data_IF_057956959231
#
_entry.id   IF_057956959231
#
_cell.length_a   1.000
_cell.length_b   1.000
_cell.length_c   1.000
_cell.angle_alpha   90.00
_cell.angle_beta   90.00
_cell.angle_gamma   90.00
#
_symmetry.space_group_name_H-M   'P 1'
#
loop_
_entity.id
_entity.type
_entity.pdbx_description
1 polymer ?
#
# COMPACT_ATOMS: atom_id res chain seq x y z
N UNK A 1 -3.35 36.89 11.54
CA UNK A 1 -4.05 35.74 10.94
C UNK A 1 -3.69 34.30 10.33
N UNK A 2 -3.48 33.67 11.73
CA UNK A 2 -3.09 32.17 12.08
C UNK A 2 -4.12 31.61 13.45
N UNK A 3 -5.60 31.48 12.64
CA UNK A 3 -6.19 30.96 13.82
C UNK A 3 -6.02 28.89 13.37
N UNK A 4 -5.63 28.16 14.47
CA UNK A 4 -5.54 26.53 14.36
C UNK A 4 -7.17 26.64 15.45
N UNK A 5 -7.87 26.16 14.61
CA UNK A 5 -9.36 25.90 15.36
C UNK A 5 -9.42 24.04 15.98
N UNK A 6 -9.34 23.86 17.24
CA UNK A 6 -9.35 22.81 17.77
C UNK A 6 -10.63 22.08 17.19
N UNK A 7 -9.97 21.06 16.32
CA UNK A 7 -11.61 19.86 16.72
C UNK A 7 -11.86 18.88 17.82
N UNK A 8 -13.00 19.98 18.17
CA UNK A 8 -13.76 19.67 19.22
C UNK A 8 -14.76 18.39 19.29
N UNK A 9 -14.29 17.41 20.57
CA UNK A 9 -14.61 16.31 21.08
C UNK A 9 -15.07 16.31 22.12
N UNK A 10 -15.74 17.10 22.59
CA UNK A 10 -16.53 17.34 24.08
C UNK A 10 -17.35 16.06 24.05
N UNK A 11 -18.07 15.51 25.20
CA UNK A 11 -17.19 15.01 26.49
C UNK A 11 -18.76 14.00 27.02
N UNK A 12 -18.48 13.48 28.18
CA UNK A 12 -19.36 13.43 28.95
C UNK A 12 -18.31 12.48 30.15
N UNK A 13 -17.99 13.71 31.26
CA UNK A 13 -17.25 13.23 32.09
C UNK A 13 -17.90 12.21 33.22
N UNK A 14 -16.85 11.32 33.99
CA UNK A 14 -17.09 10.62 35.64
C UNK A 14 -17.89 9.98 35.72
N UNK A 15 -17.86 9.45 37.68
CA UNK A 15 -17.07 8.42 37.80
C UNK A 15 -18.00 7.05 38.64
N UNK A 16 -17.90 6.05 38.60
CA UNK A 16 -17.31 5.16 40.33
C UNK A 16 -16.57 4.87 40.31
N UNK A 17 -16.70 5.03 41.61
CA UNK A 17 -14.95 4.92 42.74
C UNK A 17 -15.61 3.24 43.48
N UNK A 18 -14.83 2.25 43.59
CA UNK A 18 -15.10 1.72 44.91
C UNK A 18 -13.74 0.76 44.94
N UNK A 19 -13.13 0.38 45.67
CA UNK A 19 -11.92 0.48 46.67
C UNK A 19 -10.93 -0.04 46.31
N UNK A 20 -9.69 0.36 46.46
CA UNK A 20 -8.27 -0.24 46.40
C UNK A 20 -8.30 -1.98 47.16
N UNK A 21 -7.74 -2.76 46.33
CA UNK A 21 -6.99 -3.73 46.83
C UNK A 21 -5.37 -3.57 46.29
N UNK A 22 -4.53 -3.74 46.85
CA UNK A 22 -3.17 -3.72 46.82
C UNK A 22 -2.84 -5.33 46.47
N UNK A 23 -2.38 -5.29 45.00
CA UNK A 23 -1.09 -6.40 45.37
C UNK A 23 -0.20 -6.22 43.84
N UNK A 24 0.89 -5.89 44.34
CA UNK A 24 1.85 -6.07 43.66
C UNK A 24 2.67 -7.59 43.80
N UNK A 25 2.81 -8.43 42.83
CA UNK A 25 4.48 -8.25 42.15
C UNK A 25 4.58 -9.19 40.99
N UNK A 26 4.94 -9.19 40.07
CA UNK A 26 7.00 -8.62 40.02
C UNK A 26 6.71 -8.00 38.65
N UNK A 27 8.12 -7.16 38.48
CA UNK A 27 8.37 -6.92 37.07
C UNK A 27 8.65 -7.68 36.28
N UNK A 28 8.05 -8.13 35.03
CA UNK A 28 8.85 -8.94 33.87
C UNK A 28 9.52 -8.37 33.05
N UNK A 29 10.46 -8.80 32.81
CA UNK A 29 11.20 -8.55 31.93
C UNK A 29 11.02 -7.92 30.49
N UNK A 30 11.24 -6.82 30.02
CA UNK A 30 11.22 -5.95 28.47
C UNK A 30 10.79 -6.67 27.84
N UNK A 31 9.33 -6.25 27.70
CA UNK A 31 8.71 -6.52 26.73
C UNK A 31 8.90 -5.36 25.63
N UNK A 32 9.98 -5.83 24.95
CA UNK A 32 10.09 -4.73 23.66
C UNK A 32 8.87 -4.94 22.64
N UNK A 33 7.79 -3.74 23.37
CA UNK A 33 6.64 -3.74 21.94
C UNK A 33 7.41 -3.53 20.61
N UNK A 34 7.40 -4.65 20.20
CA UNK A 34 7.62 -4.49 18.29
C UNK A 34 5.82 -3.35 17.71
N UNK A 35 5.98 -2.42 17.30
CA UNK A 35 4.88 -2.14 16.85
C UNK A 35 4.49 -3.24 15.94
N UNK A 36 3.00 -3.64 15.97
CA UNK A 36 2.61 -4.19 14.74
C UNK A 36 2.53 -3.49 13.78
N UNK A 37 2.85 -3.42 12.63
CA UNK A 37 3.28 -2.51 11.58
C UNK A 37 1.29 -2.74 11.39
N UNK A 38 0.82 -1.75 11.49
CA UNK A 38 -0.79 -1.11 10.99
C UNK A 38 -1.31 -2.04 9.55
N UNK A 39 -1.88 -2.93 9.35
CA UNK A 39 -2.40 -3.49 8.28
C UNK A 39 -2.42 -2.66 7.21
N UNK A 40 -2.13 -2.67 6.21
CA UNK A 40 -2.23 -1.75 4.18
C UNK A 40 -3.50 -1.79 4.48
N UNK A 41 -4.25 -0.75 4.08
CA UNK A 41 -5.38 -0.44 3.66
C UNK A 41 -5.86 -0.86 2.19
N UNK A 42 -6.88 -1.56 1.92
CA UNK A 42 -6.39 -2.64 0.45
C UNK A 42 -7.95 -1.82 -0.24
N UNK A 43 -7.27 -1.76 -1.46
CA UNK A 43 -8.02 -0.66 -2.38
C UNK A 43 -9.64 -1.43 -2.76
N UNK A 44 -10.28 -0.57 -3.01
CA UNK A 44 -11.59 -1.21 -2.74
C UNK A 44 -12.06 -0.83 -4.53
N UNK A 45 -11.46 0.20 -5.04
CA UNK A 45 -12.04 0.97 -6.67
C UNK A 45 -11.40 -0.24 -7.51
N UNK A 46 -12.06 -0.46 -8.23
CA UNK A 46 -11.92 -1.22 -9.72
C UNK A 46 -10.93 -0.46 -11.01
N UNK A 47 -10.01 -1.21 -11.51
CA UNK A 47 -8.89 -0.23 -12.67
C UNK A 47 -10.30 -0.64 -14.15
N UNK A 48 -10.27 0.62 -14.25
CA UNK A 48 -11.10 0.58 -15.78
C UNK A 48 -10.42 0.86 -16.48
N UNK A 49 -8.75 1.33 -16.51
CA UNK A 49 -8.17 1.17 -17.71
C UNK A 49 -6.51 1.11 -17.14
N UNK A 50 -5.71 0.53 -17.91
CA UNK A 50 -4.27 0.11 -17.95
C UNK A 50 -3.34 0.65 -18.33
N UNK A 51 -2.43 1.00 -18.70
CA UNK A 51 -1.47 1.60 -19.56
C UNK A 51 0.00 1.44 -19.01
N UNK A 52 0.95 0.84 -19.67
CA UNK A 52 2.15 0.91 -19.24
C UNK A 52 3.34 1.08 -20.64
N UNK A 53 4.21 2.02 -20.09
CA UNK A 53 5.58 1.81 -20.77
C UNK A 53 6.80 1.67 -20.31
N UNK A 54 7.27 0.91 -20.93
CA UNK A 54 8.69 0.18 -20.57
C UNK A 54 9.78 1.18 -21.53
N UNK A 55 10.84 1.44 -20.98
CA UNK A 55 12.22 2.26 -21.11
C UNK A 55 13.39 1.90 -20.91
N UNK A 56 14.53 1.81 -21.48
CA UNK A 56 15.50 1.56 -20.64
C UNK A 56 16.43 2.90 -20.34
N UNK A 57 17.21 2.78 -19.51
CA UNK A 57 17.85 3.48 -18.71
C UNK A 57 18.68 4.59 -19.27
N UNK A 58 19.41 5.06 -18.89
CA UNK A 58 20.60 6.07 -19.70
C UNK A 58 21.48 4.90 -20.08
N UNK A 59 22.08 4.21 -19.30
CA UNK A 59 23.13 3.23 -19.06
C UNK A 59 22.77 1.85 -19.36
N UNK A 60 21.25 1.97 -20.17
CA UNK A 60 21.07 0.27 -20.92
C UNK A 60 21.40 -0.43 -20.57
N UNK A 61 21.38 -0.57 -18.76
CA UNK A 61 21.28 -2.10 -18.18
C UNK A 61 19.83 -2.40 -17.67
N UNK A 62 18.73 -1.54 -16.96
CA UNK A 62 17.94 -2.07 -16.59
C UNK A 62 16.63 -1.18 -17.25
N UNK A 63 15.09 -1.55 -17.46
CA UNK A 63 14.08 -1.31 -17.67
C UNK A 63 13.22 -0.77 -16.78
N UNK A 64 13.31 0.79 -16.77
CA UNK A 64 12.53 1.53 -16.44
C UNK A 64 10.78 1.59 -16.43
N UNK A 65 9.73 0.74 -16.14
CA UNK A 65 8.45 0.76 -16.04
C UNK A 65 7.76 1.82 -15.32
N UNK A 66 6.79 2.33 -16.48
CA UNK A 66 5.75 3.00 -15.96
C UNK A 66 4.25 2.88 -16.02
N UNK A 67 3.77 2.55 -14.98
CA UNK A 67 2.16 2.39 -15.03
C UNK A 67 1.05 3.27 -14.98
N UNK A 68 0.16 3.47 -15.57
CA UNK A 68 -0.68 4.02 -15.18
C UNK A 68 -1.91 3.57 -15.62
N UNK A 69 -2.64 3.48 -14.14
CA UNK A 69 -4.30 3.00 -14.05
C UNK A 69 -5.03 3.93 -13.60
N UNK A 70 -6.38 3.65 -14.31
CA UNK A 70 -7.60 4.59 -13.95
C UNK A 70 -8.36 4.03 -13.44
N UNK A 71 -8.69 4.21 -12.28
CA UNK A 71 -10.12 3.49 -11.00
C UNK A 71 -11.37 3.80 -11.46
N UNK A 72 -12.49 3.28 -11.31
CA UNK A 72 -13.94 3.66 -11.56
C UNK A 72 -14.30 4.80 -10.99
N UNK A 73 -13.46 5.45 -10.04
CA UNK A 73 -13.92 6.84 -9.03
C UNK A 73 -13.28 7.99 -10.49
N UNK A 74 -12.44 7.75 -11.62
CA UNK A 74 -11.33 8.27 -12.45
C UNK A 74 -10.48 9.00 -11.45
N UNK A 75 -10.12 8.32 -10.32
CA UNK A 75 -8.98 8.36 -10.10
C UNK A 75 -7.63 8.09 -10.77
N UNK A 76 -6.71 8.39 -11.24
CA UNK A 76 -5.40 8.24 -12.10
C UNK A 76 -4.25 8.05 -11.10
N UNK A 77 -3.34 7.25 -11.04
CA UNK A 77 -2.76 6.43 -10.50
C UNK A 77 -1.28 5.94 -11.49
N UNK A 78 -0.52 7.30 -10.78
CA UNK A 78 0.64 6.69 -11.85
C UNK A 78 2.16 6.38 -10.94
N UNK A 79 2.45 4.79 -11.21
CA UNK A 79 3.82 4.05 -10.40
C UNK A 79 4.72 3.81 -11.50
N UNK A 80 5.69 4.15 -10.76
CA UNK A 80 7.51 3.84 -11.57
C UNK A 80 8.20 3.14 -10.92
N UNK A 81 8.72 1.87 -11.71
CA UNK A 81 9.24 0.77 -11.00
C UNK A 81 10.60 0.35 -12.00
N UNK A 82 11.66 0.50 -11.09
CA UNK A 82 13.20 -0.34 -12.30
C UNK A 82 13.33 -1.47 -11.93
N UNK A 83 12.80 -2.10 -13.17
CA UNK A 83 12.51 -3.86 -13.24
C UNK A 83 14.14 -4.49 -12.85
N UNK A 84 14.14 -5.01 -12.06
CA UNK A 84 14.83 -6.36 -12.14
C UNK A 84 14.95 -7.31 -13.13
N UNK A 85 15.61 -8.62 -13.32
CA UNK A 85 16.15 -9.70 -14.35
C UNK A 85 15.15 -10.56 -13.86
N UNK A 86 15.03 -11.07 -13.09
CA UNK A 86 14.28 -11.76 -11.84
C UNK A 86 12.81 -11.55 -11.83
N UNK A 87 12.18 -10.24 -11.75
CA UNK A 87 10.64 -9.69 -11.73
C UNK A 87 10.14 -10.25 -12.76
N UNK A 88 9.27 -10.48 -12.08
CA UNK A 88 8.21 -12.00 -12.92
C UNK A 88 6.77 -10.70 -12.78
N UNK A 89 5.90 -10.71 -13.71
CA UNK A 89 4.49 -10.01 -13.31
C UNK A 89 3.59 -10.65 -12.00
N UNK A 90 3.55 -11.40 -12.38
CA UNK A 90 2.48 -11.75 -10.98
C UNK A 90 2.76 -11.62 -9.87
N UNK A 91 3.91 -11.20 -9.52
CA UNK A 91 4.49 -11.14 -8.30
C UNK A 91 4.78 -9.47 -8.25
N UNK A 92 4.75 -8.60 -9.35
CA UNK A 92 4.97 -7.60 -9.19
C UNK A 92 3.16 -6.77 -8.77
N UNK A 93 2.01 -7.81 -9.20
CA UNK A 93 0.80 -7.79 -9.42
C UNK A 93 0.56 -7.99 -8.00
N UNK A 94 1.11 -9.03 -7.12
CA UNK A 94 0.68 -9.18 -6.08
C UNK A 94 0.84 -8.06 -5.20
N UNK A 95 2.21 -7.87 -5.08
CA UNK A 95 2.46 -6.74 -4.35
C UNK A 95 1.92 -5.78 -4.51
N UNK A 96 1.29 -5.03 -5.66
CA UNK A 96 0.32 -3.91 -5.70
C UNK A 96 -0.68 -4.00 -5.38
N UNK A 97 -1.90 -5.25 -5.00
CA UNK A 97 -2.62 -6.05 -4.30
C UNK A 97 -2.24 -5.48 -2.97
N UNK A 98 -1.24 -6.26 -2.15
CA UNK A 98 -0.58 -5.85 -1.12
C UNK A 98 -0.74 -4.57 -0.22
N UNK A 99 0.02 -3.88 -1.16
CA UNK A 99 -0.01 -2.37 -0.78
C UNK A 99 -1.08 -0.87 -1.47
N UNK A 100 -2.03 -1.73 -1.65
CA UNK A 100 -3.46 -0.88 -1.68
C UNK A 100 -3.75 -0.47 -3.40
N UNK A 101 -2.45 -0.44 -4.10
CA UNK A 101 -2.84 0.06 -5.11
C UNK A 101 -3.26 -0.24 -5.98
N UNK A 102 -4.04 -1.89 -6.02
CA UNK A 102 -5.22 -2.20 -7.17
C UNK A 102 -5.78 -2.96 -6.09
N UNK A 103 -7.24 -3.01 -7.10
CA UNK A 103 -8.50 -4.33 -5.76
C UNK A 103 -7.80 -5.95 -6.31
N UNK A 104 -8.23 -6.57 -5.69
CA UNK A 104 -7.39 -7.91 -5.37
C UNK A 104 -8.35 -8.43 -6.58
N UNK A 105 -9.38 -8.10 -6.86
CA UNK A 105 -10.24 -8.89 -8.34
C UNK A 105 -9.27 -8.26 -9.74
N UNK A 106 -8.81 -7.09 -9.64
CA UNK A 106 -7.75 -6.95 -11.00
C UNK A 106 -6.50 -7.20 -10.74
N UNK A 107 -5.43 -8.49 -9.92
CA UNK A 107 -5.09 -8.87 -10.00
C UNK A 107 -4.22 -9.70 -10.87
N UNK A 108 -5.36 -10.83 -11.15
CA UNK A 108 -4.63 -11.24 -12.33
C UNK A 108 -4.90 -10.72 -14.06
N UNK A 109 -5.51 -10.21 -13.89
CA UNK A 109 -5.60 -8.77 -15.31
C UNK A 109 -4.69 -8.18 -15.37
N UNK A 110 -4.56 -7.88 -14.26
CA UNK A 110 -2.91 -6.96 -14.41
C UNK A 110 -1.54 -7.77 -14.43
N UNK A 111 -1.64 -8.91 -14.16
CA UNK A 111 -0.75 -9.88 -14.41
C UNK A 111 0.11 -10.54 -15.61
N UNK A 112 -1.85 -10.60 -16.14
CA UNK A 112 -1.86 -11.20 -17.99
C UNK A 112 -0.87 -9.61 -18.93
N UNK A 113 -1.69 -8.30 -18.35
CA UNK A 113 -1.15 -7.14 -18.86
C UNK A 113 0.15 -7.16 -19.10
N UNK A 114 0.12 -6.98 -17.68
CA UNK A 114 2.22 -6.98 -17.59
C UNK A 114 3.26 -8.29 -18.25
N UNK A 115 2.57 -9.07 -18.06
CA UNK A 115 3.62 -10.31 -19.03
C UNK A 115 3.37 -9.82 -20.28
N UNK A 116 2.25 -9.67 -20.75
CA UNK A 116 2.12 -9.29 -22.50
C UNK A 116 3.20 -8.10 -22.56
N UNK A 117 3.36 -7.16 -21.78
CA UNK A 117 4.14 -5.90 -21.67
C UNK A 117 5.69 -6.48 -21.86
N UNK A 118 5.99 -7.09 -20.38
CA UNK A 118 7.30 -7.49 -20.58
C UNK A 118 7.91 -8.68 -22.00
N UNK A 119 6.95 -9.32 -22.62
CA UNK A 119 7.26 -9.83 -23.61
C UNK A 119 7.23 -9.14 -24.86
N UNK A 120 6.76 -8.13 -25.27
CA UNK A 120 6.73 -7.30 -26.05
C UNK A 120 8.11 -6.85 -26.18
N UNK A 121 8.99 -6.46 -24.91
CA UNK A 121 9.82 -5.18 -24.71
C UNK A 121 11.27 -5.95 -24.61
N UNK A 122 11.08 -7.01 -23.83
CA UNK A 122 12.32 -8.46 -23.76
C UNK A 122 12.28 -9.74 -25.16
N UNK A 123 11.61 -9.58 -25.93
CA UNK A 123 11.55 -10.31 -27.27
C UNK A 123 12.39 -9.53 -28.58
#
# INVERSE_FOLDING_TARGET
>A
RNGIYPLMNFAVSRPHALPRVLSQPPEDPQKAKTPTPEPFDVETRKVVQMQCSMELNEDRTQWHLTLLLVLEDRLHRQLSYDLLPSDNSKDLATELVHYGFIHEDDCEKLAAFLESTFHKHRS
#
